data_IF_590648145903
#
_entry.id   IF_590648145903
#
_cell.length_a   1.000
_cell.length_b   1.000
_cell.length_c   1.000
_cell.angle_alpha   90.00
_cell.angle_beta   90.00
_cell.angle_gamma   90.00
#
_symmetry.space_group_name_H-M   'P 1'
#
loop_
_entity.id
_entity.type
_entity.pdbx_description
1 polymer ?
#
# COMPACT_ATOMS: atom_id res chain seq x y z
N UNK A 1 -17.96 14.90 15.39
CA UNK A 1 -18.80 13.82 15.98
C UNK A 1 -19.30 12.50 15.44
N UNK A 2 -19.75 13.08 13.55
CA UNK A 2 -20.47 12.24 13.03
C UNK A 2 -19.42 10.91 12.35
N UNK A 3 -18.24 11.06 12.26
CA UNK A 3 -16.74 10.43 12.05
C UNK A 3 -16.66 9.39 13.00
N UNK A 4 -16.92 9.59 14.52
CA UNK A 4 -16.20 8.61 15.46
C UNK A 4 -17.38 7.21 15.39
N UNK A 5 -18.59 7.97 15.92
CA UNK A 5 -19.38 6.72 15.82
C UNK A 5 -19.94 5.73 14.58
N UNK A 6 -19.51 6.44 13.48
CA UNK A 6 -19.19 5.53 12.46
C UNK A 6 -18.20 5.03 12.23
N UNK A 7 -17.06 5.22 12.58
CA UNK A 7 -15.67 4.28 13.13
C UNK A 7 -15.76 3.00 14.09
N UNK A 8 -16.75 3.88 15.12
CA UNK A 8 -16.62 2.55 15.86
C UNK A 8 -17.59 1.58 15.52
N UNK A 9 -18.76 1.81 14.89
CA UNK A 9 -19.74 0.81 14.58
C UNK A 9 -19.04 -0.34 13.34
N UNK A 10 -17.80 0.15 12.61
CA UNK A 10 -17.54 -0.52 11.57
C UNK A 10 -16.45 -1.29 12.17
N UNK A 11 -15.66 -0.95 13.16
CA UNK A 11 -14.26 -1.67 14.08
C UNK A 11 -15.10 -2.87 15.13
N UNK A 12 -15.88 -1.89 15.51
CA UNK A 12 -16.58 -3.21 16.67
C UNK A 12 -17.46 -4.39 15.67
N UNK A 13 -17.92 -4.09 14.47
CA UNK A 13 -18.60 -4.91 13.59
C UNK A 13 -17.00 -6.19 13.13
N UNK A 14 -16.47 -5.29 12.54
CA UNK A 14 -14.69 -6.18 12.40
C UNK A 14 -14.32 -7.46 13.40
N UNK A 15 -14.09 -6.39 14.84
CA UNK A 15 -13.64 -7.63 15.52
C UNK A 15 -14.68 -8.37 16.09
N UNK A 16 -16.06 -8.25 16.04
CA UNK A 16 -16.86 -9.68 16.48
C UNK A 16 -17.24 -9.91 15.72
N UNK A 17 -16.74 -9.95 14.46
CA UNK A 17 -16.40 -11.04 13.56
C UNK A 17 -15.50 -11.90 13.44
N UNK A 18 -14.28 -11.52 14.40
CA UNK A 18 -12.98 -12.35 14.44
C UNK A 18 -13.35 -12.67 15.56
N UNK A 19 -14.33 -12.47 16.37
CA UNK A 19 -14.41 -12.92 17.79
C UNK A 19 -13.52 -12.53 18.71
N UNK A 20 -13.44 -10.75 18.73
CA UNK A 20 -12.45 -10.29 19.79
C UNK A 20 -13.21 -9.02 20.45
N UNK A 21 -13.27 -8.76 21.57
CA UNK A 21 -13.58 -8.55 22.42
C UNK A 21 -12.69 -6.99 22.13
N UNK A 22 -13.33 -5.84 22.53
CA UNK A 22 -12.93 -4.61 22.82
C UNK A 22 -11.86 -4.13 24.12
N UNK A 23 -12.19 -4.81 24.69
CA UNK A 23 -11.80 -4.76 26.20
C UNK A 23 -10.74 -5.74 26.94
N UNK A 24 -10.58 -6.98 25.87
CA UNK A 24 -9.33 -7.68 25.80
C UNK A 24 -8.13 -7.43 24.83
N UNK A 25 -8.54 -6.05 24.39
CA UNK A 25 -7.16 -5.74 23.65
C UNK A 25 -6.16 -4.97 24.84
N UNK A 26 -4.92 -4.99 24.67
CA UNK A 26 -4.16 -4.87 25.20
C UNK A 26 -3.18 -3.76 24.76
N UNK A 27 -2.64 -3.73 23.23
CA UNK A 27 -2.33 -3.17 22.79
C UNK A 27 -2.41 -3.57 21.21
N UNK A 28 -2.37 -2.67 20.20
CA UNK A 28 -2.07 -2.89 18.70
C UNK A 28 -0.75 -2.69 17.98
N UNK A 29 -0.64 -3.75 17.07
CA UNK A 29 0.71 -3.12 15.81
C UNK A 29 0.05 -3.17 14.40
N UNK A 30 0.35 -2.18 13.42
CA UNK A 30 -0.63 -1.85 12.12
C UNK A 30 0.90 -1.89 11.15
N UNK A 31 0.85 -2.14 10.12
CA UNK A 31 2.17 -2.04 9.19
C UNK A 31 2.91 -2.97 9.65
N UNK A 32 3.47 -3.92 9.93
CA UNK A 32 4.08 -4.96 10.80
C UNK A 32 4.17 -6.69 9.97
N UNK A 33 5.12 -7.27 10.08
CA UNK A 33 5.03 -8.52 9.54
C UNK A 33 4.42 -8.80 11.03
N UNK A 34 3.78 -10.30 10.67
CA UNK A 34 3.41 -11.16 11.62
C UNK A 34 3.91 -12.24 11.99
N UNK A 35 4.66 -12.66 12.23
CA UNK A 35 5.58 -14.30 12.43
C UNK A 35 4.80 -14.96 13.73
N UNK A 36 4.33 -16.38 13.38
CA UNK A 36 3.59 -17.14 14.44
C UNK A 36 4.79 -17.63 14.99
N UNK A 37 4.68 -17.76 16.34
CA UNK A 37 5.85 -18.61 16.84
C UNK A 37 5.36 -20.01 16.76
N UNK A 38 5.89 -20.81 16.31
CA UNK A 38 5.92 -22.41 16.07
C UNK A 38 5.68 -22.87 17.37
N UNK A 39 4.18 -23.40 17.20
CA UNK A 39 3.78 -24.29 18.62
C UNK A 39 4.30 -25.87 18.13
N UNK A 40 4.86 -26.53 19.35
CA UNK A 40 5.38 -27.76 19.31
C UNK A 40 5.28 -28.94 18.04
N UNK A 41 4.00 -28.55 17.48
CA UNK A 41 3.52 -29.61 16.79
C UNK A 41 3.18 -29.29 15.27
N UNK A 42 4.18 -29.77 14.36
CA UNK A 42 4.16 -29.53 12.65
C UNK A 42 3.12 -28.29 11.84
N UNK A 43 2.75 -27.54 12.27
CA UNK A 43 1.75 -26.42 11.81
C UNK A 43 2.69 -25.93 10.90
N UNK A 44 2.58 -25.70 9.80
CA UNK A 44 3.14 -24.70 9.32
C UNK A 44 3.02 -23.33 9.38
N UNK A 45 3.75 -22.69 10.21
CA UNK A 45 3.71 -21.31 10.52
C UNK A 45 3.52 -20.53 9.41
N UNK A 46 2.26 -19.85 9.60
CA UNK A 46 1.24 -18.72 8.71
C UNK A 46 1.63 -17.29 9.12
N UNK A 47 2.81 -17.16 8.64
CA UNK A 47 3.45 -16.07 8.43
C UNK A 47 2.71 -15.28 7.61
N UNK A 48 2.30 -13.82 8.52
CA UNK A 48 1.07 -12.77 7.73
C UNK A 48 2.18 -11.51 6.71
N UNK A 49 2.36 -11.09 5.79
CA UNK A 49 2.90 -10.40 5.36
C UNK A 49 2.33 -9.37 3.88
N UNK A 50 2.50 -8.06 3.63
CA UNK A 50 2.04 -7.60 2.83
C UNK A 50 1.08 -6.57 3.91
N UNK A 51 -0.07 -5.70 2.64
CA UNK A 51 -0.45 -4.38 3.37
C UNK A 51 -1.53 -4.90 3.99
N UNK A 52 -1.81 -3.87 5.03
CA UNK A 52 -2.78 -3.62 6.23
C UNK A 52 -2.86 -4.95 7.08
N UNK A 53 -1.87 -5.48 7.65
CA UNK A 53 -1.54 -6.57 8.72
C UNK A 53 -2.17 -5.61 10.18
N UNK A 54 -3.21 -5.89 10.70
CA UNK A 54 -3.25 -5.52 11.98
C UNK A 54 -2.96 -6.64 12.98
N UNK A 55 -2.64 -6.27 13.99
CA UNK A 55 -2.26 -7.73 14.74
C UNK A 55 -2.50 -6.79 16.53
N UNK A 56 -2.62 -7.49 16.83
CA UNK A 56 -3.91 -7.03 18.39
C UNK A 56 -2.97 -8.17 19.43
N UNK A 57 -2.79 -7.63 20.70
CA UNK A 57 -2.32 -8.31 21.42
C UNK A 57 -3.26 -8.48 22.34
N UNK A 58 -3.63 -9.43 22.88
CA UNK A 58 -4.62 -9.35 23.98
C UNK A 58 -4.35 -9.55 25.52
N UNK A 59 -4.84 -9.37 26.58
CA UNK A 59 -4.30 -9.48 27.52
C UNK A 59 -3.95 -10.04 28.26
N UNK A 60 -5.13 -11.56 28.10
CA UNK A 60 -4.33 -13.10 27.96
C UNK A 60 -3.09 -13.48 27.75
N UNK A 61 -2.05 -12.50 26.79
CA UNK A 61 -0.68 -12.88 26.26
C UNK A 61 -0.92 -13.21 24.75
N UNK A 62 -2.32 -13.38 24.38
CA UNK A 62 -2.84 -14.02 23.19
C UNK A 62 -2.30 -12.87 22.26
N UNK A 63 -1.54 -13.30 20.70
CA UNK A 63 -1.77 -12.52 19.73
C UNK A 63 -2.71 -12.86 18.81
N UNK A 64 -3.15 -11.98 18.02
CA UNK A 64 -4.40 -12.06 16.43
C UNK A 64 -4.05 -11.28 15.68
N UNK A 65 -3.15 -11.86 14.35
CA UNK A 65 -3.02 -11.38 13.67
C UNK A 65 -3.90 -11.00 12.52
N UNK A 66 -4.17 -10.18 11.64
CA UNK A 66 -4.91 -10.09 10.49
C UNK A 66 -5.07 -9.44 9.32
N UNK A 67 -5.65 -9.00 8.28
CA UNK A 67 -5.70 -8.53 6.94
C UNK A 67 -6.78 -7.81 7.56
N UNK A 68 -6.62 -6.37 7.37
CA UNK A 68 -7.66 -5.28 7.57
C UNK A 68 -8.04 -4.46 5.94
N UNK A 69 -8.13 -4.73 4.85
CA UNK A 69 -8.74 -4.93 3.33
C UNK A 69 -9.37 -3.04 3.54
N UNK A 70 -9.02 -2.73 2.27
CA UNK A 70 -8.94 -1.18 1.67
C UNK A 70 -10.72 -0.82 2.45
N UNK A 71 -11.38 -1.82 1.73
CA UNK A 71 -12.68 -1.56 1.67
C UNK A 71 -13.65 -1.43 3.20
N UNK A 72 -12.65 -2.43 4.24
CA UNK A 72 -13.31 -2.36 5.44
C UNK A 72 -12.60 -0.83 6.60
N UNK A 73 -11.71 -0.04 5.48
CA UNK A 73 -11.60 1.34 5.98
C UNK A 73 -10.43 1.29 7.00
N UNK A 74 -9.33 0.77 7.33
CA UNK A 74 -8.21 0.36 7.88
C UNK A 74 -8.03 2.01 8.99
N UNK A 75 -8.04 2.98 8.11
CA UNK A 75 -8.24 4.37 9.27
C UNK A 75 -9.48 4.17 10.09
N UNK A 76 -10.46 4.15 9.53
CA UNK A 76 -11.54 4.05 10.65
C UNK A 76 -11.39 3.23 11.98
N UNK A 77 -10.45 2.28 11.24
CA UNK A 77 -9.87 0.83 12.47
C UNK A 77 -8.83 1.55 13.30
N UNK A 78 -8.10 2.35 13.05
CA UNK A 78 -6.80 2.82 13.88
C UNK A 78 -7.59 3.99 14.71
N UNK A 79 -7.86 4.77 13.57
CA UNK A 79 -8.52 5.90 14.99
C UNK A 79 -9.83 5.42 15.89
N UNK A 80 -10.35 4.41 15.77
CA UNK A 80 -11.24 3.98 17.30
C UNK A 80 -10.33 3.62 17.96
N UNK A 81 -9.51 2.44 17.48
CA UNK A 81 -8.13 1.96 18.68
C UNK A 81 -7.72 3.39 19.53
N UNK A 82 -7.15 4.06 18.78
CA UNK A 82 -6.78 5.30 19.21
C UNK A 82 -7.18 5.71 20.07
N UNK A 83 -8.78 5.98 19.59
CA UNK A 83 -9.45 6.86 20.70
C UNK A 83 -10.41 5.95 22.11
N UNK A 84 -9.64 4.81 21.99
CA UNK A 84 -9.98 4.12 23.36
C UNK A 84 -9.05 3.33 23.93
N UNK A 85 -7.97 5.32 23.61
CA UNK A 85 -6.58 4.45 24.45
C UNK A 85 -5.97 3.25 23.94
N UNK A 86 -5.92 2.62 23.55
CA UNK A 86 -5.41 1.42 23.21
C UNK A 86 -3.71 1.83 22.54
N UNK A 87 -2.62 1.56 23.32
CA UNK A 87 -1.54 1.49 22.96
C UNK A 87 -1.07 1.45 21.49
N UNK A 88 -0.47 1.78 20.53
CA UNK A 88 0.17 1.64 19.62
C UNK A 88 1.77 1.50 19.33
N UNK A 89 1.64 -0.19 19.38
CA UNK A 89 2.95 -0.37 20.14
C UNK A 89 4.03 -0.39 19.22
N UNK A 90 4.09 -0.76 18.25
CA UNK A 90 5.12 -0.26 16.97
C UNK A 90 5.22 0.93 16.10
N UNK A 91 4.83 1.75 16.90
CA UNK A 91 5.21 3.63 16.28
C UNK A 91 6.36 3.43 16.98
N UNK A 92 7.30 4.24 16.43
CA UNK A 92 8.42 4.61 16.85
C UNK A 92 8.88 6.41 16.07
N UNK A 93 8.61 6.85 17.23
CA UNK A 93 9.00 7.98 17.37
C UNK A 93 10.48 8.80 16.70
N UNK A 94 10.90 9.22 15.51
CA UNK A 94 12.28 9.52 15.03
C UNK A 94 12.49 10.93 14.96
N UNK A 95 13.48 11.31 15.38
CA UNK A 95 14.15 12.82 14.93
C UNK A 95 14.99 12.81 14.05
N UNK A 96 14.98 13.78 13.47
CA UNK A 96 15.24 14.53 11.62
C UNK A 96 16.95 14.19 12.05
N UNK A 97 17.71 13.17 11.59
CA UNK A 97 19.24 13.46 11.64
C UNK A 97 20.27 14.32 10.87
N UNK A 98 19.83 13.95 9.44
CA UNK A 98 20.25 14.95 8.82
C UNK A 98 20.05 16.17 8.23
N UNK A 99 20.59 17.56 8.35
CA UNK A 99 20.71 18.82 8.19
C UNK A 99 19.94 18.98 6.37
N UNK A 100 20.22 18.44 5.35
CA UNK A 100 19.65 18.35 4.45
C UNK A 100 19.65 17.21 3.36
N UNK A 101 18.24 17.06 3.13
CA UNK A 101 18.39 15.34 2.20
C UNK A 101 18.49 16.29 0.55
N UNK A 102 19.18 15.30 0.15
CA UNK A 102 19.08 15.91 -1.67
C UNK A 102 17.81 15.15 -2.33
N UNK A 103 17.47 15.72 -2.89
CA UNK A 103 16.28 15.73 -4.10
C UNK A 103 16.96 14.52 -4.79
N UNK A 104 15.62 13.26 -4.65
CA UNK A 104 15.68 12.42 -5.43
C UNK A 104 14.52 11.63 -5.84
N UNK A 105 15.18 11.07 -7.32
CA UNK A 105 13.28 11.00 -8.44
C UNK A 105 13.78 9.23 -7.84
N UNK A 106 12.78 8.01 -7.53
CA UNK A 106 12.65 6.87 -7.38
C UNK A 106 11.84 6.51 -8.93
N UNK A 107 12.20 6.68 -9.93
CA UNK A 107 11.47 5.83 -10.82
C UNK A 107 11.87 5.09 -11.60
N UNK A 108 11.07 3.79 -11.89
CA UNK A 108 11.60 2.29 -12.11
C UNK A 108 10.95 2.49 -14.06
N UNK A 109 11.58 3.11 -14.86
CA UNK A 109 11.30 2.80 -16.21
C UNK A 109 10.64 0.90 -16.39
N UNK A 110 9.31 0.61 -16.81
CA UNK A 110 9.15 -0.74 -17.05
C UNK A 110 8.56 -1.01 -18.35
N UNK A 111 9.42 -2.27 -19.00
CA UNK A 111 8.68 -3.01 -20.13
C UNK A 111 7.02 -2.50 -20.04
N UNK A 112 6.31 -2.89 -19.56
CA UNK A 112 4.76 -3.11 -18.95
C UNK A 112 4.64 -1.31 -19.16
N UNK A 113 5.24 -0.27 -19.12
CA UNK A 113 4.69 0.84 -19.42
C UNK A 113 4.57 1.09 -21.10
N UNK A 114 5.75 0.77 -21.49
CA UNK A 114 6.22 0.73 -22.60
C UNK A 114 5.29 0.07 -23.25
N UNK A 115 4.60 -0.99 -23.22
CA UNK A 115 3.55 -2.22 -23.42
C UNK A 115 2.34 -1.69 -23.65
N UNK A 116 1.95 -1.37 -22.53
CA UNK A 116 0.50 -0.47 -22.53
C UNK A 116 0.50 0.92 -23.25
N UNK A 117 1.64 1.86 -23.34
CA UNK A 117 1.38 2.71 -23.95
C UNK A 117 1.38 2.83 -25.86
N UNK A 118 1.99 1.15 -26.66
CA UNK A 118 2.08 0.59 -27.92
C UNK A 118 0.98 -0.01 -28.24
N UNK A 119 0.27 -0.50 -26.85
CA UNK A 119 -1.16 -0.97 -27.18
C UNK A 119 -2.31 0.52 -27.29
N UNK A 120 -2.17 1.21 -26.46
CA UNK A 120 -3.10 2.67 -26.59
C UNK A 120 -2.84 3.37 -28.11
N UNK A 121 -1.40 3.47 -28.51
CA UNK A 121 -1.54 4.17 -29.71
C UNK A 121 -1.90 3.11 -30.79
N UNK A 122 -2.09 1.83 -30.73
CA UNK A 122 -2.28 1.14 -32.07
C UNK A 122 -3.71 1.11 -31.47
N UNK A 123 -4.58 0.49 -30.95
CA UNK A 123 -5.84 0.77 -30.50
C UNK A 123 -6.67 2.09 -30.51
N UNK A 124 -6.13 3.45 -30.61
CA UNK A 124 -6.37 4.45 -31.34
C UNK A 124 -5.92 4.95 -32.95
N UNK A 125 -5.23 4.02 -33.18
CA UNK A 125 -5.20 4.01 -34.67
C UNK A 125 -5.90 2.97 -35.47
N UNK A 126 -6.33 2.02 -34.91
CA UNK A 126 -7.23 1.51 -35.19
C UNK A 126 -8.60 1.68 -35.26
N UNK A 127 -9.07 2.40 -34.41
CA UNK A 127 -10.41 3.42 -33.78
C UNK A 127 -10.76 4.08 -34.50
N UNK A 128 -9.53 5.28 -34.81
CA UNK A 128 -9.54 6.13 -36.25
C UNK A 128 -9.87 5.51 -37.29
N UNK A 129 -8.69 4.22 -38.00
CA UNK A 129 -9.36 3.90 -39.09
C UNK A 129 -10.69 2.89 -39.13
N UNK A 130 -11.04 2.62 -38.05
CA UNK A 130 -12.33 1.67 -38.23
C UNK A 130 -13.11 3.17 -38.37
N UNK A 131 -13.21 4.19 -38.20
CA UNK A 131 -14.08 4.87 -38.16
C UNK A 131 -14.02 5.53 -39.83
N UNK A 132 -12.82 6.18 -40.05
CA UNK A 132 -12.49 6.21 -41.74
C UNK A 132 -12.85 5.82 -42.86
N UNK A 133 -12.90 4.30 -42.25
CA UNK A 133 -13.56 3.27 -43.19
C UNK A 133 -15.30 3.31 -43.44
N UNK A 134 -15.51 3.91 -42.89
CA UNK A 134 -17.19 4.62 -43.07
C UNK A 134 -18.54 3.26 -42.89
N UNK A 135 -18.21 1.92 -43.04
CA UNK A 135 -19.02 1.15 -42.78
C UNK A 135 -19.77 0.93 -41.25
N UNK A 136 -20.81 0.54 -41.45
CA UNK A 136 -21.91 0.54 -40.24
C UNK A 136 -21.25 -0.41 -39.06
N UNK A 137 -20.42 -1.54 -39.44
CA UNK A 137 -20.03 -2.69 -38.58
C UNK A 137 -18.61 -2.03 -38.25
N UNK A 138 -18.00 -0.79 -38.88
CA UNK A 138 -16.72 -0.56 -38.49
C UNK A 138 -16.71 0.47 -37.43
N UNK A 139 -17.72 1.16 -37.60
CA UNK A 139 -18.02 1.99 -36.00
C UNK A 139 -17.97 1.12 -35.34
N UNK A 140 -18.92 0.09 -35.09
CA UNK A 140 -18.62 -1.05 -33.62
C UNK A 140 -17.50 -1.13 -33.68
N UNK A 141 -16.71 -1.60 -34.35
CA UNK A 141 -14.98 -1.94 -34.29
C UNK A 141 -14.33 -0.86 -33.81
N UNK A 142 -14.44 0.57 -34.29
CA UNK A 142 -14.18 1.64 -34.08
C UNK A 142 -13.58 2.26 -32.40
N UNK A 143 -15.81 1.91 -31.96
CA UNK A 143 -16.16 1.83 -30.65
C UNK A 143 -15.18 1.09 -29.57
N UNK A 144 -15.47 0.03 -29.92
CA UNK A 144 -14.44 -1.27 -28.80
C UNK A 144 -12.90 -0.56 -29.05
N UNK A 145 -12.33 -0.42 -30.22
CA UNK A 145 -10.82 -0.04 -30.06
C UNK A 145 -10.13 1.00 -29.15
N UNK A 146 -11.47 2.45 -29.14
CA UNK A 146 -11.26 3.27 -28.22
C UNK A 146 -11.63 2.90 -27.27
N UNK A 147 -12.39 2.26 -26.67
CA UNK A 147 -12.38 1.44 -25.32
C UNK A 147 -11.39 0.64 -24.74
N UNK A 148 -10.78 -0.09 -25.62
CA UNK A 148 -9.56 -0.36 -25.08
C UNK A 148 -8.82 0.55 -25.16
N UNK A 149 -7.93 1.69 -26.08
CA UNK A 149 -7.32 2.45 -26.13
C UNK A 149 -7.44 3.22 -24.48
N UNK A 150 -9.20 3.50 -24.21
CA UNK A 150 -9.27 4.03 -22.98
C UNK A 150 -8.91 3.33 -21.57
N UNK A 151 -8.73 2.00 -21.70
CA UNK A 151 -8.49 0.66 -20.75
C UNK A 151 -7.15 0.83 -20.65
N UNK A 152 -5.89 0.89 -21.55
CA UNK A 152 -4.65 0.34 -21.72
C UNK A 152 -4.42 1.81 -21.34
N UNK A 153 -4.87 3.08 -21.30
CA UNK A 153 -4.10 4.03 -20.59
C UNK A 153 -4.49 4.37 -19.17
N UNK A 154 -5.73 3.73 -18.76
CA UNK A 154 -6.02 3.63 -17.60
C UNK A 154 -5.02 2.57 -16.34
N UNK A 155 -5.11 1.57 -17.28
CA UNK A 155 -3.79 0.32 -17.07
C UNK A 155 -2.20 1.24 -17.25
N UNK A 156 -1.97 1.69 -17.65
CA UNK A 156 -0.81 2.72 -17.81
C UNK A 156 -0.69 3.56 -16.11
N UNK A 157 -2.01 4.05 -16.05
CA UNK A 157 -2.35 5.17 -14.98
C UNK A 157 -1.81 5.01 -13.48
N UNK A 158 -2.72 3.62 -13.33
CA UNK A 158 -2.85 2.79 -12.37
C UNK A 158 -1.81 1.92 -11.92
N UNK A 159 -0.84 1.37 -12.97
CA UNK A 159 0.53 0.62 -12.49
C UNK A 159 1.56 1.32 -12.58
N UNK A 160 1.68 2.67 -12.42
CA UNK A 160 3.01 3.73 -12.74
C UNK A 160 2.83 4.53 -11.51
N UNK A 161 3.21 4.18 -10.37
CA UNK A 161 3.74 5.02 -9.29
C UNK A 161 4.99 4.88 -8.88
N UNK A 162 5.34 6.28 -9.04
CA UNK A 162 7.09 6.95 -8.82
C UNK A 162 6.82 8.27 -7.75
N UNK A 163 8.48 7.66 -6.89
CA UNK A 163 8.17 8.55 -5.39
C UNK A 163 9.40 9.62 -6.14
N UNK A 164 9.37 10.80 -5.28
CA UNK A 164 10.14 11.32 -5.51
C UNK A 164 10.50 12.07 -3.86
N UNK A 165 11.46 12.13 -3.26
CA UNK A 165 11.93 12.75 -2.34
C UNK A 165 12.77 13.68 -2.04
N UNK A 166 12.61 14.75 -1.44
CA UNK A 166 13.09 16.05 -1.28
C UNK A 166 13.30 16.76 0.20
N UNK A 167 13.59 18.10 0.59
CA UNK A 167 14.01 18.20 1.72
C UNK A 167 12.73 18.17 2.99
N UNK A 168 12.34 18.22 2.43
CA UNK A 168 10.93 18.27 3.45
C UNK A 168 10.09 17.29 3.51
N UNK A 169 9.62 16.92 2.39
CA UNK A 169 8.53 15.79 1.90
C UNK A 169 8.26 14.97 1.17
N UNK A 170 7.72 13.57 1.21
CA UNK A 170 7.51 12.93 0.61
C UNK A 170 6.57 12.59 -0.74
N UNK A 171 6.81 12.77 -1.56
CA UNK A 171 5.80 13.42 -3.11
C UNK A 171 6.05 11.77 -3.85
N UNK A 172 4.46 11.86 -3.98
CA UNK A 172 4.07 10.41 -4.51
C UNK A 172 3.08 11.05 -6.22
N UNK A 173 3.76 10.25 -6.87
CA UNK A 173 3.45 10.35 -8.53
C UNK A 173 2.39 9.51 -8.58
N UNK A 174 1.34 9.32 -8.80
CA UNK A 174 0.21 8.43 -9.11
C UNK A 174 -1.07 8.60 -9.76
N UNK A 175 -1.56 7.75 -10.60
CA UNK A 175 -2.42 8.27 -11.81
C UNK A 175 -2.77 9.61 -12.18
N UNK A 176 -1.42 10.38 -12.40
CA UNK A 176 -1.51 11.37 -13.06
C UNK A 176 -1.75 12.51 -12.32
N UNK A 177 -1.57 12.26 -10.59
CA UNK A 177 -1.69 13.10 -9.29
C UNK A 177 -0.53 12.99 -9.14
N UNK A 178 0.12 14.79 -8.66
CA UNK A 178 1.29 15.01 -8.12
C UNK A 178 0.71 14.83 -6.03
N UNK A 179 0.84 13.88 -4.82
CA UNK A 179 0.27 13.90 -3.73
C UNK A 179 1.52 14.26 -3.07
N UNK A 180 1.84 15.47 -2.24
CA UNK A 180 3.00 15.59 -0.84
C UNK A 180 2.16 15.41 0.01
N UNK A 181 3.14 14.61 0.78
CA UNK A 181 3.39 14.28 2.28
C UNK A 181 4.81 15.10 2.69
N UNK A 182 4.45 16.19 3.84
CA UNK A 182 5.69 16.95 4.45
C UNK A 182 5.86 15.75 5.30
N UNK A 183 7.11 15.79 5.38
CA UNK A 183 7.82 14.55 6.75
C UNK A 183 6.87 14.87 7.83
N UNK A 184 6.69 15.96 8.24
CA UNK A 184 6.02 16.25 9.33
C UNK A 184 4.44 15.53 9.89
N UNK A 185 3.88 15.43 8.52
CA UNK A 185 2.60 14.80 8.87
C UNK A 185 2.63 13.13 8.38
N UNK A 186 3.45 12.77 8.45
CA UNK A 186 3.83 11.39 7.95
C UNK A 186 3.81 10.58 9.60
N UNK A 187 3.52 10.15 10.02
CA UNK A 187 3.33 9.19 11.25
C UNK A 187 4.33 8.25 10.70
N UNK A 188 3.95 7.03 10.23
CA UNK A 188 4.25 5.46 9.37
C UNK A 188 4.58 5.20 8.13
N UNK A 189 5.41 5.10 7.45
CA UNK A 189 5.98 4.05 6.06
C UNK A 189 6.31 3.25 6.12
N UNK A 190 5.71 1.68 5.23
CA UNK A 190 6.04 0.85 5.37
C UNK A 190 5.52 0.17 4.07
N UNK A 191 7.10 -0.65 3.11
CA UNK A 191 6.81 -0.93 2.08
C UNK A 191 7.08 -2.87 2.33
N UNK A 192 6.26 -3.23 1.35
CA UNK A 192 6.06 -4.57 1.55
C UNK A 192 5.90 -5.21 0.37
N UNK A 193 5.28 -6.64 0.19
CA UNK A 193 4.98 -7.34 -0.86
C UNK A 193 2.86 -7.06 -1.42
N UNK A 194 2.82 -6.57 -2.92
CA UNK A 194 1.33 -6.57 -2.74
C UNK A 194 0.78 -8.18 -2.50
N UNK A 195 -0.07 -8.45 -2.11
CA UNK A 195 -0.89 -9.32 -1.60
C UNK A 195 -1.34 -9.67 -3.44
N UNK A 196 -1.88 -9.51 -4.00
CA UNK A 196 -2.28 -9.34 -5.47
C UNK A 196 -1.09 -9.89 -6.34
N UNK A 197 -1.54 -10.76 -7.01
CA UNK A 197 -0.55 -11.51 -8.16
C UNK A 197 -0.18 -10.65 -9.39
N UNK A 198 -0.92 -9.71 -9.32
CA UNK A 198 -0.87 -8.48 -10.49
C UNK A 198 0.32 -7.35 -10.22
N UNK A 199 0.29 -7.03 -8.73
CA UNK A 199 1.52 -6.34 -8.33
C UNK A 199 2.61 -7.31 -7.15
N UNK A 200 3.94 -6.24 -7.06
CA UNK A 200 4.46 -6.65 -6.56
C UNK A 200 5.00 -6.45 -5.05
N UNK A 201 5.18 -4.76 -5.66
CA UNK A 201 5.27 -4.29 -4.03
C UNK A 201 4.63 -3.14 -3.94
N UNK A 202 4.36 -2.66 -2.70
CA UNK A 202 2.92 -1.87 -2.21
C UNK A 202 4.05 -1.03 -1.27
N UNK A 203 3.76 0.57 -1.02
CA UNK A 203 3.94 0.86 -0.01
C UNK A 203 2.80 1.72 0.75
N UNK A 204 2.75 1.46 2.30
CA UNK A 204 2.04 1.81 3.00
C UNK A 204 1.96 2.81 3.68
N UNK A 205 1.26 4.22 3.66
CA UNK A 205 1.25 5.39 4.67
C UNK A 205 0.02 5.29 5.46
N UNK A 206 0.17 5.85 6.88
CA UNK A 206 -0.46 6.20 7.80
C UNK A 206 0.13 8.25 7.98
N UNK A 207 -0.30 8.46 7.75
CA UNK A 207 -0.20 10.08 8.70
C UNK A 207 -0.98 10.63 10.05
N UNK A 208 -0.38 11.63 10.46
CA UNK A 208 -1.05 11.45 12.03
C UNK A 208 -2.14 11.95 12.01
N UNK A 209 -3.26 12.13 11.48
CA UNK A 209 -4.75 11.99 11.35
C UNK A 209 -4.59 10.55 11.59
N UNK A 210 -4.19 9.77 11.66
CA UNK A 210 -4.23 8.27 11.08
C UNK A 210 -5.34 7.71 9.67
N UNK A 211 -4.90 8.61 8.58
CA UNK A 211 -5.18 8.49 7.45
C UNK A 211 -4.43 7.32 6.99
N UNK A 212 -4.35 5.97 6.86
CA UNK A 212 -4.18 4.83 5.86
C UNK A 212 -4.27 5.46 4.42
N UNK A 213 -3.24 5.12 3.23
CA UNK A 213 -3.14 4.60 2.68
C UNK A 213 -2.22 3.90 1.72
N UNK A 214 -2.38 3.47 0.71
CA UNK A 214 -1.94 2.30 -0.28
C UNK A 214 -1.56 2.38 -1.05
N UNK A 215 -0.48 2.77 -2.07
CA UNK A 215 0.27 3.36 -2.94
C UNK A 215 0.94 1.78 -3.84
N UNK A 216 0.93 1.43 -5.08
CA UNK A 216 1.12 0.42 -5.99
C UNK A 216 2.25 0.67 -6.43
N UNK A 217 3.51 0.80 -5.54
CA UNK A 217 4.87 0.90 -6.18
C UNK A 217 5.51 0.03 -7.31
N UNK A 218 4.17 -0.63 -7.94
CA UNK A 218 5.07 -2.29 -9.01
C UNK A 218 6.66 -2.37 -8.85
N UNK A 219 7.37 -2.77 -9.11
CA UNK A 219 8.23 -3.54 -9.06
C UNK A 219 9.63 -2.94 -8.87
N UNK A 220 9.60 -1.47 -7.96
CA UNK A 220 10.84 -1.19 -7.40
C UNK A 220 11.59 -2.46 -6.64
N UNK A 221 13.18 -1.65 -7.30
CA UNK A 221 13.98 -3.10 -6.47
C UNK A 221 14.35 -3.10 -4.95
N UNK A 222 14.73 -4.24 -3.95
CA UNK A 222 14.35 -3.81 -3.12
C UNK A 222 15.36 -3.19 -1.95
N UNK A 223 16.58 -2.95 -2.96
CA UNK A 223 17.95 -2.19 -2.65
C UNK A 223 17.24 -0.69 -3.00
N UNK A 224 16.74 0.12 -3.64
CA UNK A 224 16.05 1.06 -3.87
C UNK A 224 15.30 1.31 -2.69
N UNK A 225 14.46 0.25 -2.32
CA UNK A 225 13.25 0.47 -1.10
C UNK A 225 13.88 0.17 -0.03
N UNK A 226 14.84 0.14 0.55
CA UNK A 226 15.94 0.37 1.42
C UNK A 226 16.22 1.39 1.21
N UNK A 227 17.03 1.72 0.52
CA UNK A 227 17.69 2.93 0.41
C UNK A 227 16.70 4.06 0.89
N UNK A 228 15.21 4.32 0.07
CA UNK A 228 14.39 5.23 0.63
C UNK A 228 13.95 4.59 1.87
N UNK A 229 13.98 4.24 2.41
CA UNK A 229 13.68 3.84 3.36
C UNK A 229 14.45 4.34 4.92
N UNK A 230 15.65 4.69 4.65
CA UNK A 230 16.45 4.99 5.03
C UNK A 230 16.72 6.37 5.23
N UNK A 231 16.24 6.61 3.98
CA UNK A 231 16.28 8.55 3.80
C UNK A 231 14.98 8.52 4.45
N UNK A 232 14.20 8.49 4.63
CA UNK A 232 12.71 8.94 5.14
C UNK A 232 13.29 8.40 6.65
N UNK A 233 13.94 7.32 7.15
CA UNK A 233 14.13 7.41 8.83
C UNK A 233 15.23 8.71 9.15
N UNK A 234 16.15 8.98 8.05
CA UNK A 234 16.77 10.27 8.35
C UNK A 234 16.28 11.62 8.68
N UNK A 235 14.97 11.53 7.61
CA UNK A 235 14.31 12.54 7.92
C UNK A 235 13.38 12.73 9.18
N UNK A 236 13.00 11.97 10.18
CA UNK A 236 12.68 11.77 10.60
C UNK A 236 11.25 11.09 10.85
N UNK A 237 10.86 10.21 9.88
CA UNK A 237 10.00 9.56 9.24
C UNK A 237 10.28 7.61 10.00
N UNK A 238 8.82 7.33 10.51
CA UNK A 238 8.87 5.41 11.17
C UNK A 238 8.76 5.25 9.74
N UNK A 239 9.94 4.80 8.57
CA UNK A 239 9.68 4.15 7.44
C UNK A 239 10.64 2.85 7.72
N UNK A 240 9.92 1.59 7.14
CA UNK A 240 10.45 0.25 7.35
C UNK A 240 10.55 -0.47 6.12
N UNK A 241 11.32 -0.65 5.38
CA UNK A 241 10.99 -1.59 4.02
C UNK A 241 11.27 -3.20 4.32
N UNK A 242 10.42 -3.56 4.56
CA UNK A 242 9.77 -5.36 5.32
C UNK A 242 10.56 -6.03 4.18
N UNK A 243 10.68 -5.95 3.37
CA UNK A 243 10.55 -7.40 1.99
C UNK A 243 11.68 -8.09 2.38
N UNK A 244 11.26 -9.12 2.28
CA UNK A 244 12.69 -10.50 2.18
C UNK A 244 13.60 -10.04 1.42
N UNK A 245 14.98 -10.58 1.92
CA UNK A 245 16.00 -11.35 0.75
C UNK A 245 15.57 -12.20 -0.10
N UNK A 246 15.15 -13.57 0.76
CA UNK A 246 14.82 -14.52 0.23
C UNK A 246 13.71 -15.18 -0.77
N UNK A 247 12.68 -14.49 -0.54
CA UNK A 247 11.27 -14.19 -1.09
C UNK A 247 11.03 -13.06 -2.25
N UNK A 248 10.70 -13.88 -3.46
CA UNK A 248 10.61 -12.83 -4.24
C UNK A 248 9.39 -12.11 -4.74
N UNK A 249 8.28 -12.97 -4.42
CA UNK A 249 6.58 -12.81 -4.68
C UNK A 249 6.36 -12.96 -3.61
N UNK A 250 4.86 -12.76 -2.88
CA UNK A 250 4.17 -13.29 -2.08
C UNK A 250 3.62 -14.04 -1.61
N UNK A 251 3.63 -14.87 -3.27
CA UNK A 251 3.32 -16.48 -2.77
C UNK A 251 4.01 -17.76 -3.00
N UNK A 252 5.25 -16.95 -2.67
CA UNK A 252 6.70 -17.92 -2.35
C UNK A 252 6.63 -18.50 -0.98
N UNK A 253 6.88 -19.84 -1.44
CA UNK A 253 6.52 -21.01 -0.20
C UNK A 253 8.08 -21.13 0.28
N UNK A 254 9.17 -20.65 -0.54
CA UNK A 254 10.67 -21.03 -0.38
C UNK A 254 11.08 -20.48 1.12
N UNK A 255 10.90 -20.66 2.07
CA UNK A 255 11.72 -20.65 3.30
C UNK A 255 13.07 -20.57 3.72
#
# INVERSE_FOLDING_TARGET
MKTIAQDQKRTESLLQRRGIRLHDIQSFSFMKRFHEVPRKSNLKVKDKYGAGILTLRLKQGIQRAFYVHPFQKPSSVIRYLISQDIPFENHITRKRTVAEIPTTTYQRPSLYMFYFFVLFITFMILGYQAVVFGSWWAYILGIISFGLSIYFIHMLMTRFCYLKVDNESLRIYSVGREIKYPYEDILKVNFDFAREQAFTHVMEILDKDYHYRLYYIGRVSRRTLNDIAEVLQSAGVDATCSLNEDKRFYQDTTH
#
